data_IF_725722979882
#
_entry.id   IF_725722979882
#
_cell.length_a   1.000
_cell.length_b   1.000
_cell.length_c   1.000
_cell.angle_alpha   90.00
_cell.angle_beta   90.00
_cell.angle_gamma   90.00
#
_symmetry.space_group_name_H-M   'P 1'
#
loop_
_entity.id
_entity.type
_entity.pdbx_description
1 polymer ?
#
# COMPACT_ATOMS: atom_id res chain seq x y z
N UNK A 1 -15.86 34.12 62.89
CA UNK A 1 -16.80 33.60 62.41
C UNK A 1 -16.79 32.74 60.75
N UNK A 2 -17.28 33.74 59.78
CA UNK A 2 -17.07 34.14 58.64
C UNK A 2 -15.61 33.39 58.04
N UNK A 3 -14.41 33.71 58.67
CA UNK A 3 -13.07 33.41 58.32
C UNK A 3 -12.55 32.34 58.32
N UNK A 4 -13.10 31.50 59.54
CA UNK A 4 -12.79 30.62 59.93
C UNK A 4 -13.49 29.15 59.59
N UNK A 5 -14.65 29.87 58.56
CA UNK A 5 -15.55 29.29 58.04
C UNK A 5 -14.57 29.02 56.22
N UNK A 6 -14.32 29.97 55.90
CA UNK A 6 -13.78 30.05 54.35
C UNK A 6 -12.38 29.32 54.25
N UNK A 7 -11.43 29.39 55.57
CA UNK A 7 -10.18 28.65 55.97
C UNK A 7 -11.03 27.03 55.86
N UNK A 8 -11.76 26.68 56.65
CA UNK A 8 -12.57 25.50 56.59
C UNK A 8 -12.40 24.76 55.07
N UNK A 9 -13.06 25.38 54.17
CA UNK A 9 -13.83 24.99 53.35
C UNK A 9 -12.18 25.18 52.23
N UNK A 10 -11.84 26.21 52.66
CA UNK A 10 -10.56 26.14 51.74
C UNK A 10 -9.82 24.88 51.04
N UNK A 11 -9.05 24.40 52.85
CA UNK A 11 -8.71 23.03 53.07
C UNK A 11 -9.42 21.77 52.79
N UNK A 12 -10.49 21.66 52.61
CA UNK A 12 -11.51 20.86 51.92
C UNK A 12 -11.67 20.73 50.65
N UNK A 13 -11.73 21.84 50.03
CA UNK A 13 -11.19 21.89 48.79
C UNK A 13 -10.12 21.27 47.90
N UNK A 14 -9.26 22.10 48.54
CA UNK A 14 -8.02 21.35 48.03
C UNK A 14 -7.59 20.21 48.69
N UNK A 15 -8.50 19.43 49.58
CA UNK A 15 -7.97 17.84 49.82
C UNK A 15 -8.73 17.09 48.84
N UNK A 16 -9.92 17.66 48.09
CA UNK A 16 -10.70 17.02 47.42
C UNK A 16 -10.01 17.11 45.86
N UNK A 17 -9.43 18.12 45.47
CA UNK A 17 -8.45 18.71 44.01
C UNK A 17 -7.52 17.29 44.32
N UNK A 18 -7.29 17.07 45.05
CA UNK A 18 -5.79 16.42 45.38
C UNK A 18 -6.54 15.12 45.66
N UNK A 19 -7.41 14.39 46.49
CA UNK A 19 -8.07 12.90 46.31
C UNK A 19 -9.14 12.15 45.46
N UNK A 20 -9.43 13.40 44.73
CA UNK A 20 -10.25 12.68 43.36
C UNK A 20 -9.37 12.25 42.38
N UNK A 21 -8.59 13.33 41.27
CA UNK A 21 -7.28 12.24 40.31
C UNK A 21 -6.68 11.20 40.90
N UNK A 22 -6.15 11.15 42.73
CA UNK A 22 -5.54 9.66 42.98
C UNK A 22 -6.76 8.69 42.73
N UNK A 23 -8.01 8.84 43.28
CA UNK A 23 -9.22 7.75 43.26
C UNK A 23 -9.42 7.37 41.93
N UNK A 24 -9.05 8.36 40.87
CA UNK A 24 -9.83 8.03 39.31
C UNK A 24 -8.32 7.37 39.09
N UNK A 25 -6.88 7.78 39.34
CA UNK A 25 -5.76 7.01 39.20
C UNK A 25 -5.83 5.75 39.16
N UNK A 26 -6.33 5.38 40.68
CA UNK A 26 -5.80 4.66 40.89
C UNK A 26 -6.83 2.98 40.57
N UNK A 27 -8.32 3.54 40.89
CA UNK A 27 -9.36 2.36 40.45
C UNK A 27 -9.93 2.27 39.61
N UNK A 28 -9.27 3.27 38.04
CA UNK A 28 -9.98 3.36 36.93
C UNK A 28 -8.08 2.77 35.80
N UNK A 29 -7.55 3.99 36.02
CA UNK A 29 -6.32 4.00 34.87
C UNK A 29 -5.57 2.95 35.50
N UNK A 30 -4.96 2.54 36.54
CA UNK A 30 -4.40 2.13 36.95
C UNK A 30 -4.38 0.28 36.74
N UNK A 31 -5.76 -0.01 37.02
CA UNK A 31 -6.54 -0.73 37.21
C UNK A 31 -6.49 -1.28 35.89
N UNK A 32 -7.18 -0.30 34.94
CA UNK A 32 -6.86 -1.03 33.38
C UNK A 32 -5.64 -1.20 32.90
N UNK A 33 -4.85 -0.77 32.99
CA UNK A 33 -3.16 -0.81 32.66
C UNK A 33 -2.83 -1.98 33.14
N UNK A 34 -3.63 -2.41 34.47
CA UNK A 34 -3.26 -3.82 34.65
C UNK A 34 -3.85 -5.01 34.01
N UNK A 35 -5.15 -4.67 33.89
CA UNK A 35 -6.10 -6.01 34.09
C UNK A 35 -6.12 -5.98 32.59
N UNK A 36 -5.87 -5.03 31.40
CA UNK A 36 -6.46 -5.01 30.25
C UNK A 36 -5.81 -6.22 29.32
N UNK A 37 -4.61 -6.68 29.71
CA UNK A 37 -4.15 -7.70 28.78
C UNK A 37 -4.56 -8.98 28.75
N UNK A 38 -5.01 -9.11 30.49
CA UNK A 38 -5.40 -10.13 30.69
C UNK A 38 -7.29 -10.74 30.06
N UNK A 39 -7.74 -9.51 30.37
CA UNK A 39 -8.85 -9.36 29.81
C UNK A 39 -9.27 -9.74 27.94
N UNK A 40 -7.98 -8.75 27.17
CA UNK A 40 -8.03 -9.09 25.91
C UNK A 40 -7.70 -10.30 25.62
N UNK A 41 -6.96 -11.17 26.41
CA UNK A 41 -6.36 -12.42 26.24
C UNK A 41 -7.70 -13.64 26.38
N UNK A 42 -8.18 -13.43 27.76
CA UNK A 42 -9.66 -14.24 27.52
C UNK A 42 -10.50 -13.84 26.29
N UNK A 43 -10.80 -12.28 26.10
CA UNK A 43 -11.85 -12.02 25.05
C UNK A 43 -11.95 -12.56 23.79
N UNK A 44 -10.26 -12.29 23.01
CA UNK A 44 -10.24 -12.09 21.86
C UNK A 44 -9.56 -13.59 21.18
N UNK A 45 -8.36 -15.03 22.11
CA UNK A 45 -8.00 -15.72 21.95
C UNK A 45 -8.66 -16.78 22.30
N UNK A 46 -10.00 -17.08 21.67
CA UNK A 46 -10.65 -17.70 21.40
C UNK A 46 -11.11 -18.53 20.12
N UNK A 47 -10.70 -19.22 20.20
CA UNK A 47 -10.64 -20.92 18.89
C UNK A 47 -12.58 -20.20 18.25
N UNK A 48 -13.33 -20.14 18.85
CA UNK A 48 -14.85 -20.20 17.93
C UNK A 48 -15.02 -18.87 17.66
N UNK A 49 -14.15 -17.69 17.77
CA UNK A 49 -14.42 -16.33 17.73
C UNK A 49 -13.42 -15.95 16.31
N UNK A 50 -12.15 -16.37 16.20
CA UNK A 50 -11.20 -16.35 15.42
C UNK A 50 -12.07 -16.58 14.05
N UNK A 51 -12.34 -17.34 13.48
CA UNK A 51 -13.31 -17.21 12.17
C UNK A 51 -13.78 -15.91 11.65
N UNK A 52 -14.52 -15.58 12.58
CA UNK A 52 -15.68 -14.25 12.31
C UNK A 52 -14.50 -12.86 11.97
N UNK A 53 -13.54 -13.08 13.38
CA UNK A 53 -12.53 -11.86 13.81
C UNK A 53 -11.71 -11.54 12.46
N UNK A 54 -11.21 -12.44 12.08
CA UNK A 54 -9.74 -12.95 11.04
C UNK A 54 -10.51 -12.50 9.61
N UNK A 55 -11.93 -12.91 9.42
CA UNK A 55 -12.59 -12.54 8.03
C UNK A 55 -12.36 -11.63 7.50
N UNK A 56 -11.40 -11.37 6.47
CA UNK A 56 -11.33 -10.66 5.63
C UNK A 56 -12.43 -9.91 4.74
N UNK A 57 -12.21 -8.56 5.09
CA UNK A 57 -13.71 -7.58 4.02
C UNK A 57 -13.70 -8.38 2.86
N UNK A 58 -14.63 -8.39 2.18
CA UNK A 58 -15.16 -9.10 0.87
C UNK A 58 -14.33 -8.00 -0.25
N UNK A 59 -13.91 -7.01 -0.14
CA UNK A 59 -13.91 -5.97 -1.60
C UNK A 59 -12.29 -6.30 -1.34
N UNK A 60 -11.60 -6.76 -0.07
CA UNK A 60 -9.54 -6.84 -0.41
C UNK A 60 -9.69 -8.05 -0.50
N UNK A 61 -10.88 -9.21 -0.42
CA UNK A 61 -10.75 -10.60 -1.07
C UNK A 61 -10.75 -10.35 -2.21
N UNK A 62 -11.98 -9.63 -2.95
CA UNK A 62 -11.97 -9.56 -4.52
C UNK A 62 -10.90 -8.30 -5.03
N UNK A 63 -10.21 -8.32 -4.45
CA UNK A 63 -8.99 -7.54 -5.44
C UNK A 63 -7.92 -8.60 -5.41
N UNK A 64 -7.60 -9.32 -4.33
CA UNK A 64 -6.65 -10.54 -3.95
C UNK A 64 -7.04 -11.32 -5.15
N UNK A 65 -8.32 -11.60 -5.45
CA UNK A 65 -8.41 -12.98 -6.46
C UNK A 65 -8.31 -11.98 -7.83
N UNK A 66 -8.65 -10.48 -8.08
CA UNK A 66 -8.14 -10.03 -9.55
C UNK A 66 -7.37 -10.57 -9.38
N UNK A 67 -5.97 -9.76 -8.53
CA UNK A 67 -4.56 -9.82 -8.74
C UNK A 67 -3.70 -10.94 -9.10
N UNK A 68 -4.35 -12.11 -8.55
CA UNK A 68 -3.84 -13.56 -8.32
C UNK A 68 -4.45 -14.12 -9.81
N UNK A 69 -5.75 -13.58 -10.47
CA UNK A 69 -5.82 -14.01 -11.88
C UNK A 69 -4.84 -13.47 -12.90
N UNK A 70 -4.36 -12.18 -12.83
CA UNK A 70 -3.88 -11.49 -13.71
C UNK A 70 -2.89 -11.94 -13.62
N UNK A 71 -1.45 -12.60 -12.24
CA UNK A 71 -0.54 -13.01 -11.98
C UNK A 71 -0.56 -14.04 -13.17
N UNK A 72 -1.54 -15.11 -12.93
CA UNK A 72 -1.93 -16.56 -13.35
C UNK A 72 -1.91 -16.15 -15.11
N UNK A 73 -2.41 -15.24 -15.27
CA UNK A 73 -2.51 -15.10 -17.33
C UNK A 73 -0.81 -14.70 -17.29
N UNK A 74 -0.25 -13.34 -16.74
CA UNK A 74 0.98 -12.99 -17.27
C UNK A 74 2.35 -14.23 -16.93
N UNK A 75 2.04 -14.83 -16.01
CA UNK A 75 2.67 -16.77 -16.02
C UNK A 75 2.81 -17.34 -17.28
N UNK A 76 1.37 -17.88 -17.61
CA UNK A 76 1.01 -18.66 -18.82
C UNK A 76 1.35 -17.66 -20.49
N UNK A 77 1.38 -16.11 -20.42
CA UNK A 77 1.62 -16.00 -21.07
C UNK A 77 3.49 -16.05 -21.62
N UNK A 78 4.27 -15.84 -20.52
CA UNK A 78 5.50 -16.28 -20.27
C UNK A 78 5.85 -17.48 -20.75
N UNK A 79 4.96 -18.28 -20.11
CA UNK A 79 5.64 -19.25 -20.35
C UNK A 79 5.37 -20.30 -22.03
N UNK A 80 4.33 -19.10 -22.37
CA UNK A 80 4.15 -19.91 -23.83
C UNK A 80 5.52 -18.73 -24.63
N UNK A 81 5.62 -17.58 -24.21
CA UNK A 81 6.81 -17.29 -25.21
C UNK A 81 7.94 -18.44 -24.85
N UNK A 82 8.44 -18.97 -23.38
CA UNK A 82 9.76 -19.49 -23.60
C UNK A 82 9.52 -20.83 -24.45
N UNK A 83 8.48 -21.73 -24.34
CA UNK A 83 8.47 -22.66 -25.46
C UNK A 83 8.33 -22.42 -26.69
N UNK A 84 7.94 -21.07 -27.19
CA UNK A 84 8.24 -20.58 -28.88
C UNK A 84 9.72 -21.10 -29.11
N UNK A 85 9.66 -22.01 -30.04
CA UNK A 85 10.90 -22.18 -30.54
C UNK A 85 11.67 -21.42 -31.63
N UNK A 86 13.14 -21.28 -31.43
CA UNK A 86 14.32 -20.30 -32.68
C UNK A 86 13.79 -20.62 -33.92
N UNK A 87 12.36 -21.05 -34.52
CA UNK A 87 12.22 -20.84 -36.15
C UNK A 87 11.18 -19.72 -36.02
N UNK A 88 11.13 -19.09 -35.58
CA UNK A 88 10.42 -17.55 -35.60
C UNK A 88 11.86 -16.93 -36.46
N UNK A 89 13.31 -17.25 -36.39
CA UNK A 89 13.89 -16.93 -37.07
C UNK A 89 14.30 -16.80 -38.53
N UNK A 90 14.00 -18.10 -38.41
CA UNK A 90 13.79 -19.27 -40.20
C UNK A 90 12.78 -18.91 -41.42
N UNK A 91 11.87 -17.63 -40.69
CA UNK A 91 10.71 -16.90 -41.61
C UNK A 91 10.93 -15.84 -42.10
N UNK A 92 12.38 -15.01 -41.26
CA UNK A 92 12.92 -14.03 -42.41
C UNK A 92 13.75 -14.28 -43.92
N UNK A 93 13.79 -15.94 -43.63
CA UNK A 93 14.17 -16.39 -45.65
C UNK A 93 12.70 -16.24 -46.35
N UNK A 94 12.10 -15.19 -45.95
CA UNK A 94 10.57 -15.65 -47.13
C UNK A 94 10.33 -14.06 -48.05
N UNK A 95 11.33 -12.68 -47.86
CA UNK A 95 11.01 -11.88 -49.52
C UNK A 95 11.95 -12.55 -50.40
N UNK A 96 11.43 -12.78 -51.62
CA UNK A 96 11.54 -13.28 -52.52
C UNK A 96 12.25 -11.95 -53.10
N UNK A 97 13.76 -11.91 -53.14
CA UNK A 97 15.15 -10.63 -53.74
C UNK A 97 15.00 -11.65 -55.24
N UNK A 98 13.87 -11.10 -56.54
CA UNK A 98 14.28 -11.35 -57.75
C UNK A 98 15.20 -10.36 -58.09
N UNK A 99 16.36 -10.75 -58.27
CA UNK A 99 17.57 -10.31 -58.50
C UNK A 99 17.65 -9.89 -59.70
N UNK A 100 17.09 -8.51 -60.19
CA UNK A 100 17.91 -7.43 -61.61
C UNK A 100 19.38 -7.68 -61.25
N UNK A 101 20.31 -7.41 -62.40
CA UNK A 101 21.80 -7.73 -62.69
C UNK A 101 22.43 -6.03 -62.10
N UNK A 102 21.29 -5.12 -61.60
CA UNK A 102 21.92 -4.09 -61.46
C UNK A 102 22.00 -3.45 -59.71
N UNK A 103 21.70 -4.40 -58.62
CA UNK A 103 22.20 -4.64 -57.58
C UNK A 103 21.37 -3.17 -56.42
N UNK A 104 20.51 -2.43 -57.33
CA UNK A 104 19.41 -1.64 -56.06
C UNK A 104 18.25 -1.44 -56.49
N UNK A 105 17.68 -1.46 -54.79
CA UNK A 105 16.84 -1.57 -54.65
C UNK A 105 15.51 -0.41 -54.96
N UNK A 106 14.32 -0.71 -56.03
CA UNK A 106 13.49 0.07 -56.22
C UNK A 106 12.39 1.29 -55.58
N UNK A 107 12.85 1.85 -54.74
CA UNK A 107 11.76 2.92 -53.71
C UNK A 107 10.85 3.69 -54.79
N UNK A 108 9.44 3.45 -54.69
CA UNK A 108 8.03 3.46 -55.22
C UNK A 108 7.30 4.05 -54.07
N UNK A 109 7.56 5.34 -53.80
CA UNK A 109 6.73 6.05 -52.70
C UNK A 109 7.07 6.95 -51.87
N UNK A 110 8.11 7.62 -51.48
CA UNK A 110 7.55 8.67 -50.67
C UNK A 110 7.87 10.32 -51.30
N UNK A 111 6.61 11.04 -50.55
CA UNK A 111 6.67 12.69 -50.17
C UNK A 111 7.81 12.83 -48.76
N UNK A 112 9.21 13.04 -49.08
CA UNK A 112 10.02 12.88 -47.76
C UNK A 112 9.71 14.42 -47.26
N UNK A 113 9.29 13.94 -45.91
CA UNK A 113 9.55 15.41 -44.63
C UNK A 113 9.72 14.62 -43.84
N UNK A 114 11.08 14.67 -43.38
CA UNK A 114 11.44 14.43 -41.91
C UNK A 114 11.28 15.81 -41.10
N UNK A 115 11.03 15.39 -39.53
CA UNK A 115 11.19 15.98 -38.78
C UNK A 115 10.97 15.24 -37.50
N UNK A 116 12.01 14.54 -36.98
CA UNK A 116 12.60 14.02 -35.69
C UNK A 116 12.11 15.41 -34.50
N UNK A 117 11.36 15.39 -33.62
CA UNK A 117 11.23 16.44 -32.66
C UNK A 117 11.24 15.72 -31.02
N UNK A 118 12.70 15.50 -30.59
CA UNK A 118 12.80 14.88 -29.26
C UNK A 118 13.13 15.92 -28.04
N UNK A 119 11.53 15.96 -27.56
CA UNK A 119 11.54 16.94 -26.11
C UNK A 119 11.74 15.94 -24.77
N UNK A 120 12.61 15.24 -24.24
CA UNK A 120 13.44 15.89 -23.15
C UNK A 120 12.68 15.44 -22.16
N UNK A 121 13.21 15.13 -21.14
CA UNK A 121 12.76 14.13 -19.75
C UNK A 121 11.97 15.24 -19.16
N UNK A 122 10.88 14.06 -18.19
CA UNK A 122 11.01 15.02 -17.25
C UNK A 122 11.08 13.59 -15.89
N UNK A 123 12.02 14.67 -15.45
CA UNK A 123 12.48 13.97 -14.17
C UNK A 123 11.67 14.61 -12.85
N UNK A 124 10.60 13.50 -12.29
CA UNK A 124 9.72 13.68 -11.25
C UNK A 124 10.91 13.58 -9.70
N UNK A 125 11.10 14.64 -9.56
CA UNK A 125 12.11 15.04 -8.13
C UNK A 125 11.11 14.98 -7.09
N UNK A 126 11.51 14.16 -5.81
CA UNK A 126 10.80 13.72 -4.71
C UNK A 126 10.92 15.08 -3.39
N UNK A 127 9.92 15.65 -3.27
CA UNK A 127 10.22 16.93 -2.32
C UNK A 127 10.09 16.41 -0.93
N UNK A 128 11.18 16.37 -0.01
CA UNK A 128 11.35 15.98 1.28
C UNK A 128 10.44 17.43 2.36
N UNK A 129 9.44 16.93 2.84
CA UNK A 129 9.40 17.73 3.99
C UNK A 129 10.52 18.49 4.82
N UNK A 130 9.71 19.79 5.09
CA UNK A 130 11.27 20.86 6.02
C UNK A 130 10.36 20.64 7.29
N UNK A 131 11.54 20.34 8.52
CA UNK A 131 11.41 20.36 9.74
C UNK A 131 11.09 21.64 10.27
N UNK A 132 10.73 22.36 10.98
CA UNK A 132 10.09 23.67 11.87
C UNK A 132 10.96 23.50 13.44
N UNK A 133 11.43 24.49 13.83
CA UNK A 133 12.07 25.19 15.13
C UNK A 133 12.00 24.28 16.12
#
# INVERSE_FOLDING_TARGET
>A
MKLLLRSYYDIVRKNIEDSVPKAIMHFLVNHMKRELHNVFIKKLYRDNLFEEMLQEPDEVSKKGERTRERLCALQQAFRTLDELPLEAETAERGYSLNTDPTGLPKINGLPTSSSYTTSSGSSESYTASPKNP
#
